data_IF_553852571332
#
_entry.id   IF_553852571332
#
_cell.length_a   1.000
_cell.length_b   1.000
_cell.length_c   1.000
_cell.angle_alpha   90.00
_cell.angle_beta   90.00
_cell.angle_gamma   90.00
#
_symmetry.space_group_name_H-M   'P 1'
#
loop_
_entity.id
_entity.type
_entity.pdbx_description
1 polymer ?
#
# COMPACT_ATOMS: atom_id res chain seq x y z
N UNK A 1 12.32 7.34 -18.18
CA UNK A 1 11.37 8.34 -17.99
C UNK A 1 10.76 6.96 -17.14
N UNK A 2 10.12 8.05 -15.78
CA UNK A 2 9.58 7.15 -15.11
C UNK A 2 7.87 7.64 -15.85
N UNK A 3 7.45 6.48 -15.60
CA UNK A 3 6.08 5.66 -15.76
C UNK A 3 5.04 5.94 -15.03
N UNK A 4 5.38 6.26 -13.39
CA UNK A 4 4.74 6.16 -12.49
C UNK A 4 3.94 7.70 -12.13
N UNK A 5 2.88 8.18 -12.35
CA UNK A 5 2.34 9.24 -12.31
C UNK A 5 1.69 9.58 -10.56
N UNK A 6 2.68 10.18 -10.50
CA UNK A 6 2.54 10.59 -8.45
C UNK A 6 1.72 11.88 -8.19
N UNK A 7 1.21 12.91 -9.29
CA UNK A 7 0.76 14.14 -8.66
C UNK A 7 -1.17 13.22 -8.66
N UNK A 8 -1.76 14.01 -7.93
CA UNK A 8 -2.98 13.98 -7.28
C UNK A 8 -3.64 14.40 -8.18
N UNK A 9 -4.65 13.11 -8.77
CA UNK A 9 -5.47 13.26 -9.72
C UNK A 9 -6.73 13.05 -9.49
N UNK A 10 -7.08 12.82 -8.29
CA UNK A 10 -8.64 12.32 -7.76
C UNK A 10 -9.13 13.73 -7.81
N UNK A 11 -10.46 13.84 -8.07
CA UNK A 11 -11.25 14.93 -8.44
C UNK A 11 -11.76 15.26 -7.16
N UNK A 12 -11.95 14.25 -5.93
CA UNK A 12 -12.37 14.63 -5.05
C UNK A 12 -11.16 13.72 -3.84
N UNK A 13 -10.35 14.04 -3.37
CA UNK A 13 -9.33 13.44 -2.71
C UNK A 13 -10.23 13.42 -1.36
N UNK A 14 -11.08 14.11 -0.55
CA UNK A 14 -11.60 13.89 0.88
C UNK A 14 -12.50 12.54 0.65
N UNK A 15 -13.48 12.81 -0.14
CA UNK A 15 -14.48 11.62 -0.72
C UNK A 15 -14.10 10.17 -0.44
N UNK A 16 -12.99 9.92 -1.34
CA UNK A 16 -11.89 8.74 -1.69
C UNK A 16 -11.52 8.29 -0.32
N UNK A 17 -10.45 9.28 0.44
CA UNK A 17 -10.50 8.85 1.91
C UNK A 17 -11.57 8.05 2.93
N UNK A 18 -12.58 9.10 2.80
CA UNK A 18 -14.11 8.94 3.50
C UNK A 18 -14.77 7.29 2.81
N UNK A 19 -14.01 6.94 1.57
CA UNK A 19 -14.48 5.49 0.94
C UNK A 19 -13.60 4.65 1.87
N UNK A 20 -12.53 4.87 1.35
CA UNK A 20 -11.10 3.97 2.32
C UNK A 20 -11.48 3.38 3.72
N UNK A 21 -11.90 4.88 4.43
CA UNK A 21 -12.16 4.55 5.85
C UNK A 21 -13.23 3.44 6.30
N UNK A 22 -14.07 4.11 5.38
CA UNK A 22 -15.21 3.08 5.40
C UNK A 22 -15.71 1.59 5.09
N UNK A 23 -14.54 1.39 4.08
CA UNK A 23 -13.73 -0.17 3.97
C UNK A 23 -13.65 -0.76 4.55
N UNK A 24 -13.01 -0.24 5.50
CA UNK A 24 -12.32 -0.89 6.86
C UNK A 24 -12.57 -0.67 8.26
N UNK A 25 -14.12 -0.56 8.41
CA UNK A 25 -14.97 -0.49 9.49
C UNK A 25 -15.29 -2.07 9.08
N UNK A 26 -15.94 -2.11 10.74
CA UNK A 26 -15.89 -3.46 11.24
C UNK A 26 -15.41 -4.44 10.84
N UNK A 27 -14.05 -4.38 10.36
CA UNK A 27 -12.99 -5.30 10.35
C UNK A 27 -11.45 -5.40 11.20
N UNK A 28 -11.56 -6.75 11.67
CA UNK A 28 -9.79 -6.98 12.12
C UNK A 28 -8.58 -6.69 11.07
N UNK A 29 -7.87 -6.59 12.52
CA UNK A 29 -6.46 -5.83 11.65
C UNK A 29 -5.86 -6.48 10.38
N UNK A 30 -6.04 -7.86 10.48
CA UNK A 30 -6.02 -9.50 9.38
C UNK A 30 -6.59 -8.94 8.46
N UNK A 31 -8.13 -8.96 8.18
CA UNK A 31 -9.13 -8.31 7.44
C UNK A 31 -8.78 -7.40 6.76
N UNK A 32 -8.32 -6.41 7.86
CA UNK A 32 -8.11 -5.04 6.99
C UNK A 32 -6.78 -4.86 5.91
N UNK A 33 -5.77 -5.72 6.24
CA UNK A 33 -4.91 -6.71 5.69
C UNK A 33 -5.43 -6.94 4.04
N UNK A 34 -6.17 -8.06 4.64
CA UNK A 34 -6.37 -9.14 3.54
C UNK A 34 -6.90 -8.10 2.08
N UNK A 35 -8.27 -7.35 2.84
CA UNK A 35 -8.89 -6.10 1.88
C UNK A 35 -8.03 -5.25 1.19
N UNK A 36 -6.89 -4.54 1.62
CA UNK A 36 -6.04 -4.00 1.22
C UNK A 36 -5.12 -4.79 0.33
N UNK A 37 -4.38 -5.91 0.10
CA UNK A 37 -4.30 -6.82 -0.55
C UNK A 37 -5.05 -7.21 -1.93
N UNK A 38 -6.23 -7.18 -1.42
CA UNK A 38 -7.25 -7.37 -2.67
C UNK A 38 -7.24 -6.22 -3.56
N UNK A 39 -7.31 -4.86 -3.01
CA UNK A 39 -7.72 -3.44 -3.36
C UNK A 39 -6.28 -3.43 -4.42
N UNK A 40 -5.16 -3.18 -3.75
CA UNK A 40 -3.54 -3.29 -4.13
C UNK A 40 -3.71 -4.25 -5.72
N UNK A 41 -4.05 -5.59 -5.90
CA UNK A 41 -4.29 -6.51 -7.01
C UNK A 41 -5.31 -6.30 -7.97
N UNK A 42 -6.57 -5.69 -7.65
CA UNK A 42 -7.66 -5.08 -8.66
C UNK A 42 -7.35 -3.58 -9.49
N UNK A 43 -6.45 -2.76 -8.44
CA UNK A 43 -5.52 -1.38 -9.15
C UNK A 43 -4.18 -1.48 -10.14
N UNK A 44 -4.04 -2.86 -9.51
CA UNK A 44 -2.65 -3.78 -10.35
C UNK A 44 -3.08 -4.33 -11.94
N UNK A 45 -4.34 -4.81 -11.86
CA UNK A 45 -4.96 -5.34 -13.15
C UNK A 45 -5.34 -4.12 -14.02
N UNK A 46 -6.30 -3.53 -12.90
CA UNK A 46 -6.32 -1.91 -13.93
C UNK A 46 -5.45 -1.03 -14.28
N UNK A 47 -4.05 -1.05 -13.96
CA UNK A 47 -3.47 -0.40 -14.03
C UNK A 47 -2.70 -1.46 -15.51
N UNK A 48 -2.49 -2.20 -15.76
CA UNK A 48 -2.02 -3.02 -16.86
C UNK A 48 -0.72 -3.02 -17.21
N UNK A 49 0.58 -2.07 -16.53
CA UNK A 49 1.75 -2.06 -16.74
C UNK A 49 2.26 -2.44 -15.70
N UNK A 50 3.03 -3.56 -15.58
CA UNK A 50 3.98 -4.15 -15.08
C UNK A 50 5.38 -2.89 -14.46
N UNK A 51 5.59 -2.46 -15.28
CA UNK A 51 6.94 -1.33 -15.07
C UNK A 51 6.60 0.08 -14.22
N UNK A 52 5.19 0.49 -14.67
CA UNK A 52 4.35 1.44 -13.31
C UNK A 52 4.50 0.45 -12.37
N UNK A 53 4.08 -0.36 -12.23
CA UNK A 53 3.63 -0.90 -10.70
C UNK A 53 4.94 -1.76 -9.71
N UNK A 54 6.22 -2.44 -10.65
CA UNK A 54 7.53 -2.16 -10.19
C UNK A 54 8.52 -0.73 -9.78
N UNK A 55 7.72 0.43 -10.65
CA UNK A 55 8.74 1.35 -9.70
C UNK A 55 7.65 1.94 -8.93
N UNK A 56 6.04 2.05 -8.64
CA UNK A 56 5.54 2.16 -7.30
C UNK A 56 5.54 1.00 -6.16
N UNK A 57 6.04 0.14 -6.31
CA UNK A 57 6.47 -0.90 -5.51
C UNK A 57 7.80 -0.30 -5.03
N UNK A 58 8.66 -0.07 -5.43
CA UNK A 58 10.03 0.61 -5.18
C UNK A 58 10.19 1.80 -4.72
N UNK A 59 8.79 2.87 -4.66
CA UNK A 59 8.93 3.84 -4.01
C UNK A 59 7.86 3.81 -2.44
N UNK A 60 7.19 2.93 -2.88
CA UNK A 60 6.38 2.58 -1.34
C UNK A 60 6.83 2.02 -0.25
N UNK A 61 8.63 1.22 -1.15
CA UNK A 61 9.50 0.85 0.21
C UNK A 61 10.66 1.95 0.84
N UNK A 62 10.36 3.06 0.21
CA UNK A 62 11.35 4.02 0.52
C UNK A 62 10.52 4.71 2.06
N UNK A 63 11.83 5.17 3.28
CA UNK A 63 11.55 5.58 4.46
C UNK A 63 10.67 3.80 4.97
N UNK A 64 9.85 2.99 4.52
CA UNK A 64 10.05 1.93 5.47
C UNK A 64 11.12 1.41 6.02
N UNK A 65 11.39 1.30 7.37
CA UNK A 65 12.48 0.48 8.18
C UNK A 65 11.70 -0.64 8.62
N UNK A 66 11.98 -1.49 8.26
CA UNK A 66 11.72 -2.82 8.87
C UNK A 66 11.62 -3.00 10.34
N UNK A 67 10.70 -2.99 10.96
CA UNK A 67 11.39 -3.40 12.48
C UNK A 67 12.34 -4.02 12.58
N UNK A 68 13.08 -3.46 13.31
CA UNK A 68 14.23 -4.30 14.10
C UNK A 68 14.30 -5.75 15.41
N UNK A 69 14.12 -6.75 14.76
CA UNK A 69 13.92 -7.98 15.81
C UNK A 69 15.36 -7.60 16.28
N UNK A 70 15.28 -7.16 17.46
CA UNK A 70 16.61 -7.39 18.37
C UNK A 70 17.15 -9.04 18.12
N UNK A 71 18.28 -9.01 17.82
CA UNK A 71 18.89 -10.52 17.68
C UNK A 71 18.97 -10.89 19.21
N UNK A 72 18.20 -11.99 19.68
CA UNK A 72 18.06 -12.38 20.82
C UNK A 72 19.58 -12.89 21.60
N UNK A 73 20.03 -12.08 22.52
CA UNK A 73 21.14 -12.26 23.56
C UNK A 73 21.00 -13.10 23.81
N UNK A 74 22.17 -14.05 22.89
CA UNK A 74 22.60 -15.24 23.64
C UNK A 74 22.49 -15.13 25.00
N UNK A 75 22.21 -14.92 26.14
CA UNK A 75 22.51 -15.25 27.64
C UNK A 75 23.55 -15.96 27.69
N UNK A 76 24.62 -15.91 28.32
CA UNK A 76 25.63 -16.80 28.80
C UNK A 76 25.19 -17.44 30.00
#
# INVERSE_FOLDING_TARGET
MPRLDTRPRLADPDAFYEALIDMHRDLSDADSQLVNAKLILLLANHIGDADVLREAMALARQGVTPPVHPTAEVAQ
#
